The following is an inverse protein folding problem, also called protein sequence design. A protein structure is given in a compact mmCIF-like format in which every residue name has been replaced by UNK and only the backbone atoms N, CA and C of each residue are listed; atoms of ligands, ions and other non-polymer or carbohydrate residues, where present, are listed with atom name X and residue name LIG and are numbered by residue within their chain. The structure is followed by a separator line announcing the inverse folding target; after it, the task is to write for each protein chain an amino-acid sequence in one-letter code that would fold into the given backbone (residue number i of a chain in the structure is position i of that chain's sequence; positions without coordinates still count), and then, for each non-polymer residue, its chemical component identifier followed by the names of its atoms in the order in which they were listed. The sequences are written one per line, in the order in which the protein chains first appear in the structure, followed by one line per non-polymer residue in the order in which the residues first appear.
data_IF_530886319140
#
_entry.id   IF_530886319140
#
_cell.length_a   1.000
_cell.length_b   1.000
_cell.length_c   1.000
_cell.angle_alpha   90.00
_cell.angle_beta   90.00
_cell.angle_gamma   90.00
#
_symmetry.space_group_name_H-M   'P 1'
#
loop_
_entity.id
_entity.type
_entity.pdbx_description
1 polymer ?
#
# COMPACT_ATOMS: atom_id res chain seq x y z
N UNK A 1 3.92 39.02 6.51
CA UNK A 1 2.85 39.41 8.27
C UNK A 1 3.92 40.42 8.74
N UNK A 2 3.39 40.92 9.20
CA UNK A 2 3.37 42.16 10.67
C UNK A 2 4.14 41.41 11.95
N UNK A 3 4.66 42.63 12.20
CA UNK A 3 5.21 43.26 13.61
C UNK A 3 6.05 42.15 14.48
N UNK A 4 6.86 42.98 15.37
CA UNK A 4 7.18 44.24 15.95
C UNK A 4 8.51 44.38 15.94
N UNK A 5 9.09 45.92 16.13
CA UNK A 5 9.08 47.01 16.10
C UNK A 5 8.59 47.98 17.82
N UNK A 6 9.73 48.48 17.74
CA UNK A 6 9.88 49.49 19.57
C UNK A 6 10.99 48.70 20.10
N UNK A 7 11.97 49.28 21.17
CA UNK A 7 11.28 50.67 21.55
C UNK A 7 13.33 50.98 22.07
N UNK A 8 13.77 52.11 22.33
CA UNK A 8 13.43 53.54 22.47
C UNK A 8 14.64 54.82 22.52
N UNK A 9 14.62 55.50 21.90
CA UNK A 9 15.53 56.81 21.64
C UNK A 9 15.46 57.83 22.92
N UNK A 10 16.90 57.77 23.56
CA UNK A 10 17.23 59.40 24.47
C UNK A 10 18.20 59.94 23.92
N UNK A 11 18.37 61.03 23.97
CA UNK A 11 19.49 62.30 23.49
C UNK A 11 19.40 62.58 24.98
N UNK A 12 21.16 62.95 24.93
CA UNK A 12 21.46 63.75 26.40
C UNK A 12 22.77 64.46 25.69
N UNK A 13 23.05 65.31 25.15
CA UNK A 13 24.05 66.44 25.50
C UNK A 13 24.04 67.25 26.13
N UNK A 14 25.28 67.22 26.97
CA UNK A 14 25.56 68.19 28.16
C UNK A 14 26.89 68.45 27.98
N UNK A 15 27.27 69.42 28.20
CA UNK A 15 28.67 70.04 27.58
C UNK A 15 29.54 70.90 29.33
N UNK A 16 31.16 70.51 29.35
CA UNK A 16 31.77 71.44 30.30
C UNK A 16 31.11 70.74 32.15
N UNK A 17 32.33 71.03 32.91
CA UNK A 17 33.51 71.42 33.34
C UNK A 17 34.36 70.56 33.58
N UNK A 18 36.04 71.09 34.03
CA UNK A 18 36.89 70.72 34.82
C UNK A 18 36.63 70.25 36.26
N UNK A 19 36.67 69.47 37.19
CA UNK A 19 36.75 69.17 38.22
C UNK A 19 37.63 68.03 38.65
N UNK A 20 38.86 68.74 39.06
CA UNK A 20 39.55 67.49 39.83
C UNK A 20 39.28 67.51 41.19
N UNK A 21 39.27 65.82 41.64
CA UNK A 21 38.75 65.38 42.56
C UNK A 21 39.57 64.13 43.20
N UNK A 22 40.30 64.08 44.25
CA UNK A 22 41.33 63.19 44.71
C UNK A 22 40.26 62.25 45.69
N UNK A 23 40.07 61.26 45.32
CA UNK A 23 39.58 59.80 45.77
C UNK A 23 40.51 58.77 46.12
N UNK A 24 40.90 58.93 47.27
CA UNK A 24 41.38 58.19 47.80
C UNK A 24 40.47 56.91 48.62
N UNK A 25 40.05 55.49 48.71
CA UNK A 25 39.78 54.64 49.31
C UNK A 25 39.26 53.16 48.59
N UNK A 26 39.88 52.54 48.46
CA UNK A 26 39.62 51.11 47.65
C UNK A 26 39.19 50.65 46.69
N UNK A 27 39.88 50.01 46.11
CA UNK A 27 40.00 49.02 44.90
C UNK A 27 39.88 49.06 43.65
N UNK A 28 41.20 49.96 43.28
CA UNK A 28 41.77 49.93 42.03
C UNK A 28 42.22 48.50 41.74
N UNK A 29 41.99 47.43 41.32
CA UNK A 29 43.03 46.18 40.69
C UNK A 29 43.63 46.91 39.92
N UNK A 30 45.01 46.81 40.35
CA UNK A 30 46.00 47.32 38.94
C UNK A 30 45.84 46.80 37.63
N UNK A 31 46.41 47.20 36.45
CA UNK A 31 46.39 47.08 35.22
C UNK A 31 46.54 45.70 35.16
N UNK A 32 47.76 45.68 35.38
CA UNK A 32 48.30 43.83 35.54
C UNK A 32 47.49 43.07 36.70
N UNK A 33 46.63 43.19 37.53
CA UNK A 33 46.06 42.18 37.74
C UNK A 33 44.62 41.81 37.01
N UNK A 34 44.01 43.05 36.52
CA UNK A 34 43.41 42.82 35.63
C UNK A 34 43.26 42.29 34.55
N UNK A 35 44.72 42.06 33.39
CA UNK A 35 45.31 41.60 32.50
C UNK A 35 45.30 40.04 32.82
N UNK A 36 45.81 39.78 34.26
CA UNK A 36 46.37 38.51 34.59
C UNK A 36 45.06 37.53 34.87
N UNK A 37 43.81 38.36 35.21
CA UNK A 37 42.17 38.05 35.37
C UNK A 37 41.38 37.68 33.88
N UNK A 38 41.63 38.57 33.24
CA UNK A 38 41.12 38.86 32.04
C UNK A 38 42.34 37.56 31.04
N UNK A 39 42.95 37.25 31.29
CA UNK A 39 43.78 36.30 30.37
C UNK A 39 43.31 34.73 31.12
N UNK A 40 43.22 34.72 32.43
CA UNK A 40 42.69 33.39 33.18
C UNK A 40 41.49 32.74 32.49
N UNK A 41 40.78 33.81 32.63
CA UNK A 41 39.20 33.89 32.37
C UNK A 41 39.06 33.34 30.54
N UNK A 42 39.87 34.36 29.48
CA UNK A 42 40.23 33.44 28.63
C UNK A 42 40.72 31.98 28.15
N UNK A 43 41.36 31.69 28.84
CA UNK A 43 42.06 30.19 29.02
C UNK A 43 41.02 29.22 29.67
N UNK A 44 40.30 29.87 30.73
CA UNK A 44 39.68 28.54 31.07
C UNK A 44 38.33 28.82 30.52
N UNK A 45 38.08 29.57 30.03
CA UNK A 45 36.92 29.47 29.28
C UNK A 45 36.77 29.47 27.69
N UNK A 46 38.09 29.26 27.39
CA UNK A 46 38.27 29.56 25.84
C UNK A 46 37.16 28.75 25.10
N UNK A 47 36.70 29.38 23.57
CA UNK A 47 35.45 29.25 23.28
C UNK A 47 35.15 28.28 22.70
N UNK A 48 34.35 27.11 23.72
CA UNK A 48 33.98 25.86 23.16
C UNK A 48 34.80 24.80 22.29
N UNK A 49 36.09 25.44 21.69
CA UNK A 49 36.95 25.12 20.67
C UNK A 49 38.26 24.57 20.89
N UNK A 50 38.35 24.26 22.37
CA UNK A 50 39.92 23.53 22.51
C UNK A 50 39.26 22.17 22.74
N UNK A 51 39.33 21.15 21.63
CA UNK A 51 39.14 19.92 21.75
C UNK A 51 40.30 18.89 21.94
N UNK A 52 39.96 18.06 22.79
CA UNK A 52 40.80 16.53 23.01
C UNK A 52 41.97 16.22 21.83
N UNK A 53 43.64 16.20 21.97
CA UNK A 53 43.88 15.26 20.79
C UNK A 53 44.31 16.55 19.64
N UNK A 54 43.35 17.59 19.44
CA UNK A 54 43.99 17.96 18.70
C UNK A 54 44.36 19.85 19.24
N UNK A 55 43.69 20.00 20.55
CA UNK A 55 44.18 21.33 20.82
C UNK A 55 45.77 21.35 21.54
N UNK A 56 46.55 21.78 21.08
CA UNK A 56 48.23 21.92 22.10
C UNK A 56 47.84 22.79 23.23
N UNK A 57 49.30 22.89 23.99
CA UNK A 57 49.48 23.98 24.76
C UNK A 57 49.77 24.87 24.10
N UNK A 58 50.61 24.77 23.22
CA UNK A 58 50.79 26.51 22.00
C UNK A 58 50.26 26.79 21.23
N UNK A 59 49.00 26.53 20.96
CA UNK A 59 48.01 26.58 20.29
C UNK A 59 47.17 27.93 21.70
N UNK A 60 47.41 27.73 22.58
CA UNK A 60 46.58 28.16 23.48
C UNK A 60 47.02 29.29 23.57
N UNK A 61 48.70 29.03 24.25
CA UNK A 61 49.62 30.50 24.57
C UNK A 61 49.67 31.27 23.03
N UNK A 62 49.46 30.86 21.80
CA UNK A 62 49.69 31.77 20.67
C UNK A 62 48.07 33.01 20.48
N UNK A 63 47.13 31.83 20.87
CA UNK A 63 45.84 32.46 20.85
C UNK A 63 45.59 33.31 21.59
N UNK A 64 45.91 33.31 23.10
CA UNK A 64 45.87 34.01 24.27
C UNK A 64 46.99 35.09 23.66
N UNK A 65 48.07 34.97 23.16
CA UNK A 65 48.96 36.31 23.40
C UNK A 65 48.39 37.00 21.73
N UNK A 66 48.12 36.51 20.77
CA UNK A 66 47.20 37.40 19.70
C UNK A 66 45.74 38.29 20.32
N UNK A 67 45.24 37.40 21.30
CA UNK A 67 43.80 38.05 21.63
C UNK A 67 44.61 39.39 23.11
N UNK A 68 45.85 39.24 23.54
CA UNK A 68 46.21 40.28 24.61
C UNK A 68 46.89 41.08 24.10
N UNK A 69 48.24 40.76 23.27
CA UNK A 69 49.62 41.73 22.94
C UNK A 69 49.22 42.59 21.68
N UNK A 70 49.10 44.09 22.01
CA UNK A 70 48.85 45.54 21.73
C UNK A 70 49.97 45.87 20.58
N UNK A 71 50.13 45.65 19.13
CA UNK A 71 51.26 46.51 18.57
C UNK A 71 51.41 47.60 19.04
N UNK A 72 50.83 48.44 19.38
CA UNK A 72 51.20 50.01 20.15
C UNK A 72 51.59 49.86 21.05
N UNK A 73 52.33 49.06 21.72
CA UNK A 73 53.19 48.70 23.12
C UNK A 73 52.15 48.63 24.46
N UNK A 74 51.09 48.55 24.53
CA UNK A 74 50.50 48.81 25.89
C UNK A 74 50.64 47.25 26.57
N UNK A 75 50.60 46.47 25.55
CA UNK A 75 50.68 44.70 26.02
C UNK A 75 51.81 43.98 25.21
N UNK A 76 52.76 43.37 25.80
CA UNK A 76 53.88 42.96 25.22
C UNK A 76 54.57 41.54 25.53
N UNK A 77 55.15 40.66 24.95
CA UNK A 77 55.24 39.27 24.92
C UNK A 77 56.87 39.19 25.87
N UNK A 78 57.15 38.90 27.10
CA UNK A 78 58.12 38.69 27.79
C UNK A 78 59.87 38.04 26.85
N UNK A 79 59.31 38.02 25.26
CA UNK A 79 60.52 37.34 24.72
C UNK A 79 60.77 38.38 23.61
N UNK A 80 59.84 39.40 23.43
CA UNK A 80 60.42 40.76 22.75
C UNK A 80 60.85 41.73 23.22
N UNK A 81 61.29 42.15 21.98
CA UNK A 81 62.38 43.55 22.33
C UNK A 81 61.58 44.48 23.39
N UNK A 82 62.21 44.74 24.07
CA UNK A 82 61.46 46.22 25.04
C UNK A 82 61.90 47.24 24.30
N UNK A 83 62.37 47.62 23.57
CA UNK A 83 62.58 48.78 23.19
C UNK A 83 61.21 49.78 22.50
N UNK A 84 61.38 51.10 22.88
CA UNK A 84 59.85 51.27 22.53
C UNK A 84 59.05 51.71 23.37
N UNK A 85 58.81 50.80 24.31
CA UNK A 85 57.86 50.74 25.43
C UNK A 85 57.41 51.82 25.98
N UNK A 86 56.34 51.97 26.68
CA UNK A 86 56.28 53.66 27.62
C UNK A 86 56.22 52.96 28.73
N UNK A 87 55.78 54.06 29.74
CA UNK A 87 56.11 53.69 31.25
C UNK A 87 55.27 53.15 31.94
N UNK A 88 53.99 53.28 30.89
CA UNK A 88 52.43 52.45 31.63
C UNK A 88 52.45 50.59 30.47
N UNK A 89 53.51 50.65 29.96
CA UNK A 89 53.40 49.18 29.58
C UNK A 89 53.16 48.26 30.14
N UNK A 90 52.70 46.71 29.66
CA UNK A 90 52.91 45.52 30.42
C UNK A 90 53.11 44.72 29.68
N UNK A 91 54.35 43.82 30.83
CA UNK A 91 55.16 42.30 29.96
C UNK A 91 54.37 41.17 30.39
N UNK A 92 53.73 40.34 29.53
CA UNK A 92 52.89 39.65 29.69
C UNK A 92 54.26 38.22 29.56
N UNK A 93 54.23 37.36 29.95
CA UNK A 93 54.56 35.56 30.10
C UNK A 93 53.29 34.63 30.43
N UNK A 94 53.33 34.08 29.47
CA UNK A 94 52.36 32.19 29.93
C UNK A 94 53.55 31.05 29.25
N UNK A 95 53.54 30.50 30.40
CA UNK A 95 54.15 29.47 30.37
C UNK A 95 53.37 27.62 31.23
N UNK A 96 53.12 26.53 30.38
CA UNK A 96 52.71 25.83 30.59
C UNK A 96 53.55 24.72 31.78
N UNK A 97 52.59 24.67 32.70
CA UNK A 97 53.16 24.30 33.92
C UNK A 97 52.70 22.76 34.61
N UNK A 98 52.32 21.98 33.72
CA UNK A 98 51.43 20.39 33.55
C UNK A 98 51.14 20.47 32.20
N UNK A 99 51.26 18.72 31.32
CA UNK A 99 50.90 18.36 30.54
C UNK A 99 50.07 16.92 30.76
N UNK A 100 48.61 17.50 31.35
CA UNK A 100 47.62 15.76 31.43
C UNK A 100 47.19 15.83 30.05
N UNK A 101 46.59 14.45 28.89
CA UNK A 101 46.13 15.28 28.18
C UNK A 101 44.68 15.58 28.17
N UNK A 102 43.71 15.26 29.09
CA UNK A 102 42.15 16.14 28.94
C UNK A 102 42.93 17.41 29.93
N UNK A 103 43.46 17.86 30.36
CA UNK A 103 43.72 18.67 31.42
C UNK A 103 45.12 19.90 31.23
N UNK A 104 45.06 20.92 30.83
CA UNK A 104 46.23 22.01 30.80
C UNK A 104 46.05 22.95 32.29
N UNK A 105 48.08 22.99 32.01
CA UNK A 105 47.49 23.91 33.34
C UNK A 105 48.73 25.21 32.72
N UNK A 106 48.68 26.63 33.45
CA UNK A 106 49.37 28.01 32.82
C UNK A 106 49.81 28.89 33.78
N UNK A 107 51.28 28.50 34.28
CA UNK A 107 51.61 30.39 35.00
C UNK A 107 51.31 31.51 33.69
N UNK A 108 50.61 32.43 34.28
CA UNK A 108 50.50 33.83 33.97
C UNK A 108 51.58 34.87 34.79
N UNK A 109 52.05 35.54 34.27
CA UNK A 109 53.31 36.33 35.08
C UNK A 109 52.78 37.66 34.03
N UNK A 110 52.64 39.36 35.04
CA UNK A 110 52.31 40.24 34.32
C UNK A 110 52.88 41.10 35.15
N UNK A 111 53.55 42.05 34.31
CA UNK A 111 55.02 42.77 35.05
C UNK A 111 54.75 44.33 34.46
N UNK A 112 54.71 45.22 35.39
CA UNK A 112 54.86 46.49 34.68
C UNK A 112 56.23 46.75 33.97
N UNK A 113 56.37 47.73 33.00
CA UNK A 113 57.64 48.28 32.93
C UNK A 113 58.29 49.54 34.00
N UNK A 114 59.53 49.57 34.05
CA UNK A 114 60.19 50.27 34.92
C UNK A 114 61.62 51.60 33.88
N UNK A 115 61.66 52.28 34.54
CA UNK A 115 62.67 53.27 33.63
C UNK A 115 63.89 52.63 33.84
N UNK A 116 64.74 52.11 32.69
CA UNK A 116 65.92 51.27 32.92
C UNK A 116 67.11 52.06 33.13
N UNK A 117 68.41 52.47 33.23
CA UNK A 117 69.99 52.75 33.57
C UNK A 117 69.98 53.74 32.18
N UNK A 118 69.84 53.50 30.84
CA UNK A 118 69.90 53.85 30.38
C UNK A 118 69.12 55.00 29.81
N UNK A 119 69.21 56.14 28.87
CA UNK A 119 67.94 57.12 28.67
C UNK A 119 67.06 56.67 27.61
N UNK A 120 65.95 56.85 28.14
CA UNK A 120 64.55 56.24 27.17
C UNK A 120 64.54 54.71 27.13
N UNK A 121 65.26 53.94 27.89
CA UNK A 121 65.31 52.22 28.32
C UNK A 121 64.36 52.08 28.81
N UNK A 122 63.25 51.21 29.02
CA UNK A 122 62.35 50.49 30.00
C UNK A 122 62.70 49.39 30.20
N UNK A 123 62.87 48.58 31.24
CA UNK A 123 62.61 47.53 31.79
C UNK A 123 62.03 47.09 32.76
N UNK A 124 61.77 45.25 32.75
CA UNK A 124 61.22 44.62 33.50
C UNK A 124 61.11 44.72 35.03
N UNK A 125 60.01 45.44 35.61
CA UNK A 125 59.60 45.62 36.97
C UNK A 125 59.47 44.61 37.59
N UNK A 126 60.86 43.40 37.79
CA UNK A 126 60.41 42.35 38.40
C UNK A 126 59.49 42.38 40.17
N UNK A 127 59.61 43.70 40.77
CA UNK A 127 58.78 43.63 42.07
C UNK A 127 57.41 43.84 41.41
N UNK A 128 57.15 44.32 40.92
CA UNK A 128 55.37 45.04 40.08
C UNK A 128 54.45 43.34 40.00
N UNK A 129 55.18 42.02 39.79
CA UNK A 129 54.83 41.00 39.11
C UNK A 129 53.71 40.83 39.82
N UNK A 130 52.23 40.09 38.73
CA UNK A 130 51.29 39.74 39.41
C UNK A 130 51.15 38.50 38.45
N UNK A 131 51.10 37.38 39.90
CA UNK A 131 50.89 36.01 39.32
C UNK A 131 49.41 35.43 38.90
N UNK A 132 49.69 34.47 38.51
CA UNK A 132 48.22 33.78 38.22
C UNK A 132 47.95 32.38 37.64
N UNK A 133 47.48 31.02 37.90
CA UNK A 133 47.48 30.17 37.29
C UNK A 133 45.84 29.66 36.49
N UNK A 134 45.78 29.63 35.14
CA UNK A 134 44.83 29.17 34.84
C UNK A 134 44.65 27.33 34.38
N UNK A 135 43.68 26.53 34.58
CA UNK A 135 43.11 25.68 33.90
C UNK A 135 42.18 25.46 33.00
N UNK A 136 42.73 24.72 32.24
CA UNK A 136 41.79 24.37 30.73
C UNK A 136 41.52 23.21 31.08
N UNK A 137 39.98 22.49 30.97
CA UNK A 137 39.63 21.20 30.67
C UNK A 137 39.57 21.11 29.03
N UNK A 138 40.19 20.45 28.60
CA UNK A 138 39.60 20.08 26.69
C UNK A 138 38.45 19.58 26.64
N UNK A 139 37.73 19.68 25.82
CA UNK A 139 36.69 18.97 25.49
C UNK A 139 36.94 17.46 25.47
N UNK A 140 36.15 16.15 25.57
CA UNK A 140 36.52 14.99 24.90
C UNK A 140 35.89 15.01 23.55
N UNK A 141 37.19 14.38 22.56
CA UNK A 141 37.50 14.26 21.18
C UNK A 141 35.74 13.22 20.80
N UNK A 142 34.76 13.40 20.64
CA UNK A 142 33.37 12.67 20.43
C UNK A 142 33.15 11.67 19.03
N UNK A 143 34.39 11.97 18.59
CA UNK A 143 34.82 11.02 17.62
C UNK A 143 34.80 9.36 17.52
N UNK A 144 33.13 8.73 18.23
CA UNK A 144 32.93 7.33 17.59
C UNK A 144 32.74 7.14 16.29
N UNK A 145 33.70 5.69 16.16
CA UNK A 145 33.60 5.29 14.94
C UNK A 145 31.96 5.44 14.34
N UNK A 146 32.65 5.27 12.98
CA UNK A 146 30.90 5.03 12.12
C UNK A 146 30.59 3.82 12.41
N UNK A 147 29.98 2.90 12.43
CA UNK A 147 28.85 1.44 12.12
C UNK A 147 27.94 1.58 11.53
N UNK A 148 28.12 0.67 9.62
CA UNK A 148 27.05 0.13 9.60
C UNK A 148 26.25 -0.98 10.02
N UNK A 149 25.13 -0.29 9.91
CA UNK A 149 24.14 -1.86 10.86
C UNK A 149 24.15 -2.87 9.78
N UNK A 150 23.99 -4.37 10.00
CA UNK A 150 23.78 -5.48 9.75
C UNK A 150 22.07 -5.33 8.58
N UNK A 151 22.72 -6.07 7.38
CA UNK A 151 21.35 -5.66 6.31
C UNK A 151 21.43 -7.21 5.88
N UNK A 152 20.07 -7.48 6.60
CA UNK A 152 19.46 -9.12 6.04
C UNK A 152 19.80 -9.48 4.55
N UNK A 153 19.76 -10.77 3.90
CA UNK A 153 19.55 -10.93 2.92
C UNK A 153 18.39 -10.76 2.06
N UNK A 154 18.42 -10.55 1.20
CA UNK A 154 17.02 -9.77 0.24
C UNK A 154 17.00 -11.00 -1.55
N UNK A 155 15.23 -10.99 -1.78
CA UNK A 155 15.20 -11.34 -2.68
C UNK A 155 14.54 -10.17 -3.83
N UNK A 156 15.03 -10.63 -4.84
CA UNK A 156 14.16 -9.61 -5.82
C UNK A 156 13.83 -10.54 -7.07
N UNK A 157 12.59 -10.10 -7.77
CA UNK A 157 12.69 -11.15 -9.46
C UNK A 157 13.43 -9.78 -10.49
N UNK A 158 13.51 -10.93 -10.88
CA UNK A 158 14.36 -10.48 -12.53
C UNK A 158 13.38 -9.13 -13.41
N UNK A 159 13.99 -8.11 -14.07
CA UNK A 159 13.62 -7.02 -14.31
C UNK A 159 13.29 -6.22 -12.94
N UNK A 160 12.89 -6.48 -11.73
CA UNK A 160 12.78 -5.50 -11.27
C UNK A 160 13.31 -4.85 -10.40
N UNK A 161 13.12 -4.47 -9.06
CA UNK A 161 13.96 -3.41 -8.42
C UNK A 161 13.58 -3.29 -6.92
N UNK A 162 14.50 -3.22 -5.92
CA UNK A 162 14.07 -3.24 -4.62
C UNK A 162 15.18 -2.01 -3.99
N UNK A 163 14.51 -1.38 -3.05
CA UNK A 163 15.47 -0.28 -2.27
C UNK A 163 15.48 -1.07 -0.99
N UNK A 164 16.59 -0.70 -0.13
CA UNK A 164 16.97 -1.29 0.85
C UNK A 164 17.64 0.17 1.78
N UNK A 165 17.17 0.63 3.04
CA UNK A 165 17.67 1.63 3.85
C UNK A 165 19.11 0.94 4.73
N UNK A 166 20.31 1.65 4.47
CA UNK A 166 21.34 1.20 4.72
C UNK A 166 21.46 2.53 6.66
N UNK A 167 21.18 1.91 7.69
CA UNK A 167 21.24 2.62 8.94
C UNK A 167 23.04 2.99 9.21
N UNK A 168 23.11 4.24 9.59
CA UNK A 168 24.88 4.20 9.59
C UNK A 168 24.68 4.74 10.90
N UNK A 169 25.34 4.63 12.36
CA UNK A 169 25.69 5.23 13.49
C UNK A 169 27.32 5.81 13.60
N UNK A 170 26.83 7.02 14.14
CA UNK A 170 28.06 8.20 14.38
C UNK A 170 28.37 8.12 12.50
N UNK A 171 27.73 8.71 11.89
CA UNK A 171 28.04 9.21 10.20
C UNK A 171 28.75 10.41 10.43
N UNK A 172 29.76 10.69 9.54
CA UNK A 172 31.24 11.84 9.39
C UNK A 172 30.59 12.56 8.18
N UNK A 173 30.44 13.46 8.59
CA UNK A 173 30.31 14.89 7.40
C UNK A 173 31.22 14.57 5.95
N UNK A 174 30.52 14.50 4.54
CA UNK A 174 31.12 14.59 3.40
C UNK A 174 31.81 13.11 3.31
N UNK A 175 31.59 12.45 3.78
CA UNK A 175 31.45 10.49 3.82
C UNK A 175 30.60 9.86 3.06
N UNK A 176 30.77 9.43 1.77
CA UNK A 176 29.51 9.08 1.45
C UNK A 176 29.36 7.58 1.32
N UNK A 177 28.56 6.77 0.90
CA UNK A 177 28.06 5.41 1.07
C UNK A 177 28.43 4.86 -0.11
N UNK A 178 29.19 3.79 0.00
CA UNK A 178 29.45 2.84 -1.26
C UNK A 178 28.93 1.05 -1.47
N UNK A 179 28.71 0.67 -2.41
CA UNK A 179 27.70 -0.49 -2.27
C UNK A 179 28.88 -1.06 -3.66
N UNK A 180 28.80 -2.45 -3.81
CA UNK A 180 29.24 -3.32 -4.96
C UNK A 180 28.57 -4.72 -4.84
N UNK A 181 28.30 -5.11 -5.92
CA UNK A 181 27.74 -6.27 -6.09
C UNK A 181 28.47 -7.32 -7.16
N UNK A 182 29.54 -8.44 -5.90
CA UNK A 182 29.79 -9.46 -6.72
C UNK A 182 29.64 -10.28 -8.12
N UNK A 183 28.66 -10.21 -8.15
CA UNK A 183 27.91 -11.21 -9.04
C UNK A 183 27.20 -10.06 -9.90
N UNK A 184 27.30 -9.14 -10.95
CA UNK A 184 26.68 -8.24 -11.84
C UNK A 184 25.33 -8.70 -12.88
N UNK A 185 26.16 -9.79 -12.94
CA UNK A 185 25.29 -10.78 -14.19
C UNK A 185 23.63 -11.22 -13.28
N UNK A 186 23.76 -11.58 -12.01
CA UNK A 186 22.60 -11.66 -11.44
C UNK A 186 21.91 -10.58 -10.40
N UNK A 187 22.69 -9.59 -10.56
CA UNK A 187 22.24 -8.80 -9.67
C UNK A 187 23.16 -7.33 -9.52
N UNK A 188 22.57 -6.11 -9.85
CA UNK A 188 23.40 -4.74 -9.72
C UNK A 188 22.49 -4.12 -8.62
N UNK A 189 23.79 -3.04 -8.28
CA UNK A 189 23.38 -2.49 -7.09
C UNK A 189 24.02 -0.86 -7.27
N UNK A 190 22.80 -0.08 -6.93
CA UNK A 190 23.02 1.62 -7.34
C UNK A 190 22.90 2.41 -5.75
N UNK A 191 23.53 3.48 -5.33
CA UNK A 191 23.68 4.53 -4.31
C UNK A 191 22.27 5.07 -4.73
N UNK A 192 21.45 5.61 -3.89
CA UNK A 192 20.68 6.67 -4.03
C UNK A 192 20.15 7.74 -2.92
N UNK A 193 20.01 8.72 -2.68
CA UNK A 193 19.93 9.56 -1.71
C UNK A 193 19.37 9.10 -0.35
N UNK A 194 20.02 9.73 0.98
CA UNK A 194 19.88 9.20 2.18
C UNK A 194 19.49 7.96 2.42
N UNK A 195 21.22 7.21 2.02
CA UNK A 195 21.80 6.41 2.36
C UNK A 195 20.91 5.08 2.14
N UNK A 196 20.39 5.45 0.93
CA UNK A 196 19.37 4.11 0.25
C UNK A 196 20.10 3.56 -0.93
N UNK A 197 20.15 1.95 -1.18
CA UNK A 197 20.77 1.67 -2.15
C UNK A 197 19.42 0.88 -3.34
N UNK A 198 19.56 0.92 -4.42
CA UNK A 198 18.46 0.16 -5.28
C UNK A 198 19.39 -0.60 -5.83
N UNK A 199 18.66 -2.55 -5.69
CA UNK A 199 18.89 -3.66 -6.28
C UNK A 199 18.11 -3.77 -7.42
N UNK A 200 19.11 -4.22 -8.45
CA UNK A 200 18.01 -4.20 -9.97
C UNK A 200 18.04 -5.45 -10.08
N UNK A 201 17.51 -6.87 -9.91
CA UNK A 201 17.73 -8.36 -10.47
C UNK A 201 18.00 -8.53 -12.10
N UNK A 202 18.82 -9.08 -12.48
CA UNK A 202 19.40 -9.21 -13.84
C UNK A 202 18.93 -10.48 -14.61
N UNK A 203 19.23 -11.32 -13.59
CA UNK A 203 19.53 -13.35 -14.16
C UNK A 203 19.12 -14.03 -12.74
N UNK A 204 18.63 -15.17 -13.07
CA UNK A 204 18.33 -15.61 -11.65
C UNK A 204 19.59 -16.37 -11.40
N UNK A 205 19.64 -16.26 -9.54
CA UNK A 205 20.91 -16.75 -8.88
C UNK A 205 21.38 -15.46 -7.94
N UNK A 206 22.21 -16.39 -7.31
CA UNK A 206 22.47 -15.02 -6.18
C UNK A 206 23.45 -14.28 -6.33
N UNK A 207 23.64 -13.09 -5.48
CA UNK A 207 24.86 -12.25 -5.61
C UNK A 207 25.50 -11.45 -3.97
N UNK A 208 26.81 -11.36 -3.75
CA UNK A 208 26.76 -11.01 -2.66
C UNK A 208 26.58 -9.80 -3.02
N UNK A 209 26.13 -8.47 -2.05
CA UNK A 209 26.44 -7.07 -1.92
C UNK A 209 27.30 -6.99 -0.78
N UNK A 210 28.17 -6.36 -1.28
CA UNK A 210 29.50 -5.44 -0.28
C UNK A 210 28.98 -3.99 -0.11
N UNK A 211 28.74 -3.44 1.25
CA UNK A 211 28.29 -1.74 1.33
C UNK A 211 29.37 -1.67 2.75
N UNK A 212 29.91 -0.85 1.98
CA UNK A 212 31.00 -0.06 2.87
C UNK A 212 31.03 1.44 3.14
N UNK A 213 31.67 2.03 3.98
CA UNK A 213 31.28 3.94 4.14
C UNK A 213 32.83 4.05 5.21
N UNK A 214 33.10 4.99 4.85
CA UNK A 214 34.85 5.27 4.89
C UNK A 214 34.64 5.46 7.10
N UNK A 215 35.89 5.08 7.63
CA UNK A 215 35.84 4.24 9.19
C UNK A 215 34.96 3.58 9.86
N UNK A 216 34.22 2.63 8.88
CA UNK A 216 33.07 1.52 9.29
C UNK A 216 33.86 0.08 8.91
N UNK A 217 33.48 -1.06 9.41
CA UNK A 217 33.66 -1.85 8.58
C UNK A 217 32.53 -2.09 7.81
N UNK A 218 32.68 -3.14 6.93
CA UNK A 218 31.71 -3.16 5.63
C UNK A 218 30.64 -4.18 5.84
N UNK A 219 29.93 -4.03 5.82
CA UNK A 219 28.77 -5.21 5.67
C UNK A 219 28.36 -6.03 4.59
N UNK A 220 27.76 -7.23 4.42
CA UNK A 220 27.50 -8.25 3.35
C UNK A 220 26.50 -9.13 3.47
N UNK A 221 25.56 -9.18 2.31
CA UNK A 221 24.43 -9.89 2.77
C UNK A 221 24.25 -9.96 1.15
N UNK A 222 23.70 -11.20 0.84
CA UNK A 222 23.09 -11.77 -0.31
C UNK A 222 21.73 -11.45 -0.95
N UNK A 223 21.68 -11.53 -1.88
CA UNK A 223 20.67 -11.19 -2.86
C UNK A 223 20.66 -12.51 -3.87
N UNK A 224 19.19 -13.16 -3.51
CA UNK A 224 18.83 -14.13 -4.55
C UNK A 224 18.20 -13.52 -5.31
N UNK A 225 18.17 -14.06 -6.65
CA UNK A 225 17.00 -13.23 -7.82
C UNK A 225 16.30 -14.43 -8.25
N UNK A 226 14.87 -14.17 -8.36
CA UNK A 226 14.07 -15.02 -8.66
C UNK A 226 13.80 -14.89 -10.00
N UNK A 227 13.74 -15.61 -10.92
CA UNK A 227 12.66 -15.91 -12.28
C UNK A 227 11.16 -15.39 -11.92
N UNK A 228 11.44 -14.24 -12.71
CA UNK A 228 9.77 -13.85 -12.93
C UNK A 228 8.71 -15.13 -13.35
N UNK A 229 7.77 -15.52 -12.68
CA UNK A 229 6.77 -16.66 -12.69
C UNK A 229 6.57 -16.57 -14.08
N UNK A 230 5.95 -17.76 -14.69
CA UNK A 230 5.52 -17.75 -16.06
C UNK A 230 4.04 -17.46 -15.25
N UNK A 231 3.22 -16.69 -16.56
CA UNK A 231 1.78 -16.82 -16.31
C UNK A 231 1.05 -17.69 -16.57
N UNK A 232 0.63 -18.12 -15.70
CA UNK A 232 0.37 -19.35 -16.20
C UNK A 232 -1.40 -19.21 -17.34
N UNK A 233 -1.18 -20.44 -18.08
CA UNK A 233 -1.94 -20.35 -19.19
C UNK A 233 -3.48 -20.51 -19.01
N UNK A 234 -4.30 -20.02 -19.38
CA UNK A 234 -5.67 -20.08 -19.49
C UNK A 234 -5.93 -21.59 -19.25
N UNK A 235 -7.03 -21.37 -18.45
CA UNK A 235 -7.82 -22.81 -18.75
C UNK A 235 -9.49 -22.67 -18.88
N UNK A 236 -10.01 -23.29 -19.68
CA UNK A 236 -11.62 -23.37 -19.30
C UNK A 236 -12.45 -24.52 -18.70
N UNK A 237 -12.97 -24.22 -17.54
CA UNK A 237 -13.96 -25.09 -16.71
C UNK A 237 -14.25 -26.40 -17.82
N UNK A 238 -14.66 -27.64 -17.19
CA UNK A 238 -15.45 -28.53 -17.99
C UNK A 238 -16.77 -28.03 -17.82
N UNK A 239 -17.16 -28.20 -19.23
CA UNK A 239 -19.04 -28.09 -19.67
C UNK A 239 -19.43 -29.09 -19.29
N UNK A 240 -20.71 -29.50 -18.65
CA UNK A 240 -21.88 -30.63 -18.81
C UNK A 240 -22.52 -30.64 -19.67
N UNK A 241 -22.72 -32.20 -20.03
CA UNK A 241 -23.51 -32.22 -20.89
C UNK A 241 -24.92 -31.47 -20.86
N UNK A 242 -25.72 -30.86 -21.82
CA UNK A 242 -27.05 -30.37 -21.49
C UNK A 242 -28.42 -30.78 -22.20
N UNK A 243 -29.35 -30.42 -22.11
CA UNK A 243 -30.69 -30.76 -22.65
C UNK A 243 -31.56 -29.62 -23.13
N UNK A 244 -32.24 -30.05 -24.22
CA UNK A 244 -33.06 -28.51 -24.95
C UNK A 244 -34.07 -29.07 -25.14
N UNK A 245 -35.35 -28.41 -25.24
CA UNK A 245 -36.98 -28.97 -26.16
C UNK A 245 -36.20 -28.25 -28.00
N UNK A 246 -36.70 -28.71 -28.45
CA UNK A 246 -36.91 -28.03 -30.00
C UNK A 246 -37.53 -26.97 -29.60
N UNK A 247 -37.06 -25.98 -30.46
CA UNK A 247 -37.65 -24.44 -30.44
C UNK A 247 -36.93 -23.67 -29.03
N UNK A 248 -36.34 -24.11 -27.81
CA UNK A 248 -36.27 -23.34 -26.75
C UNK A 248 -34.74 -23.13 -26.82
N UNK A 249 -34.12 -22.48 -26.15
CA UNK A 249 -32.81 -21.82 -25.72
C UNK A 249 -32.84 -22.26 -24.41
N UNK A 250 -30.94 -21.96 -24.26
CA UNK A 250 -30.61 -22.35 -22.94
C UNK A 250 -29.44 -21.19 -23.07
N UNK A 251 -28.93 -20.80 -22.07
CA UNK A 251 -27.59 -19.80 -21.71
C UNK A 251 -27.06 -20.99 -20.74
N UNK A 252 -25.58 -20.71 -21.00
CA UNK A 252 -24.44 -21.80 -20.95
C UNK A 252 -23.24 -20.40 -20.20
N UNK A 253 -22.62 -20.28 -19.06
CA UNK A 253 -21.58 -19.58 -18.61
C UNK A 253 -20.08 -20.10 -18.77
N UNK A 254 -19.54 -20.18 -19.72
CA UNK A 254 -17.89 -20.40 -19.77
C UNK A 254 -16.68 -20.00 -18.89
N UNK A 255 -16.57 -20.51 -17.63
CA UNK A 255 -15.61 -20.06 -17.37
C UNK A 255 -14.21 -20.59 -17.16
N UNK A 256 -13.55 -19.24 -17.38
CA UNK A 256 -12.16 -19.54 -17.78
C UNK A 256 -11.18 -19.27 -16.66
N UNK A 257 -9.96 -19.83 -16.08
CA UNK A 257 -9.22 -19.69 -15.25
C UNK A 257 -8.02 -18.79 -16.32
N UNK A 258 -7.27 -18.11 -15.21
CA UNK A 258 -6.35 -17.35 -15.62
C UNK A 258 -6.66 -16.80 -17.32
N UNK A 259 -7.49 -16.07 -17.64
CA UNK A 259 -7.96 -15.19 -18.87
C UNK A 259 -6.97 -14.30 -19.09
N UNK A 260 -7.03 -13.86 -20.31
CA UNK A 260 -6.27 -13.00 -21.63
C UNK A 260 -6.93 -11.99 -21.46
N UNK A 261 -6.33 -10.45 -21.35
CA UNK A 261 -7.05 -9.10 -21.45
C UNK A 261 -7.34 -9.31 -23.09
N UNK A 262 -8.56 -9.12 -23.40
CA UNK A 262 -9.03 -8.71 -25.03
C UNK A 262 -9.50 -9.89 -25.81
N UNK A 263 -8.85 -11.60 -24.82
CA UNK A 263 -9.20 -12.53 -25.93
C UNK A 263 -10.60 -12.98 -25.35
N UNK A 264 -11.19 -13.31 -26.68
CA UNK A 264 -12.77 -13.52 -26.79
C UNK A 264 -12.96 -15.13 -26.74
N UNK A 265 -14.19 -16.14 -26.09
CA UNK A 265 -14.52 -17.39 -26.42
C UNK A 265 -15.11 -17.41 -28.04
N UNK A 266 -15.32 -18.40 -28.42
CA UNK A 266 -15.57 -19.16 -29.67
C UNK A 266 -16.50 -20.51 -29.31
N UNK A 267 -17.37 -20.97 -30.07
CA UNK A 267 -18.03 -21.93 -29.90
C UNK A 267 -18.47 -22.08 -31.25
N UNK A 268 -18.48 -23.50 -31.38
CA UNK A 268 -19.06 -24.26 -32.59
C UNK A 268 -19.91 -25.50 -32.53
N UNK A 269 -20.79 -25.62 -33.22
CA UNK A 269 -21.95 -26.93 -33.19
C UNK A 269 -21.31 -27.91 -33.90
N UNK A 270 -21.24 -28.93 -33.95
CA UNK A 270 -20.62 -29.91 -34.84
C UNK A 270 -21.87 -30.47 -35.73
N UNK A 271 -23.26 -30.62 -35.34
CA UNK A 271 -24.49 -30.77 -36.27
C UNK A 271 -25.34 -29.55 -35.76
N UNK A 272 -25.56 -28.46 -36.70
CA UNK A 272 -26.11 -27.38 -36.56
C UNK A 272 -27.66 -27.60 -36.88
N UNK A 273 -28.16 -28.70 -37.60
CA UNK A 273 -29.39 -29.36 -37.71
C UNK A 273 -29.99 -29.53 -36.25
N UNK A 274 -29.48 -30.26 -35.78
CA UNK A 274 -29.51 -30.98 -34.27
C UNK A 274 -29.76 -29.45 -33.11
N UNK A 275 -28.59 -28.64 -32.84
CA UNK A 275 -28.56 -27.46 -32.25
C UNK A 275 -27.83 -26.94 -32.73
N UNK A 276 -28.16 -24.80 -32.45
CA UNK A 276 -27.06 -23.85 -33.00
C UNK A 276 -26.74 -23.61 -31.88
N UNK A 277 -25.08 -22.54 -31.88
CA UNK A 277 -24.47 -22.03 -30.87
C UNK A 277 -24.65 -20.39 -31.13
N UNK A 278 -24.72 -19.96 -30.21
CA UNK A 278 -24.49 -18.32 -30.22
C UNK A 278 -23.16 -17.20 -29.54
N UNK A 279 -22.69 -17.01 -29.57
CA UNK A 279 -21.83 -16.02 -28.71
C UNK A 279 -22.53 -14.83 -27.80
N UNK A 280 -22.58 -14.97 -26.81
CA UNK A 280 -23.01 -13.55 -25.49
C UNK A 280 -21.99 -13.16 -24.81
N UNK A 281 -22.07 -11.98 -24.60
CA UNK A 281 -21.54 -10.99 -23.47
C UNK A 281 -21.32 -11.63 -21.94
N UNK A 282 -19.94 -11.51 -21.73
CA UNK A 282 -19.59 -12.52 -20.10
C UNK A 282 -19.15 -13.72 -20.58
N UNK A 283 -19.00 -14.26 -21.54
CA UNK A 283 -18.39 -15.48 -21.90
C UNK A 283 -19.56 -16.48 -21.66
N UNK A 284 -20.49 -15.94 -21.91
CA UNK A 284 -21.75 -16.87 -22.40
C UNK A 284 -22.13 -17.34 -24.00
N UNK A 285 -22.49 -19.00 -24.09
CA UNK A 285 -22.67 -18.98 -25.10
C UNK A 285 -24.55 -19.14 -24.65
N UNK A 286 -25.21 -19.01 -26.22
CA UNK A 286 -26.88 -19.48 -25.93
C UNK A 286 -26.73 -20.70 -26.80
N UNK A 287 -27.77 -21.46 -26.40
CA UNK A 287 -27.49 -22.66 -27.10
C UNK A 287 -29.23 -22.88 -27.92
N UNK A 288 -29.34 -23.37 -28.86
CA UNK A 288 -31.09 -23.23 -29.55
C UNK A 288 -31.12 -24.37 -29.75
N UNK A 289 -32.33 -25.21 -29.61
CA UNK A 289 -33.07 -26.65 -30.00
C UNK A 289 -33.64 -26.34 -31.49
N UNK A 290 -32.93 -26.96 -32.41
CA UNK A 290 -33.36 -27.13 -33.54
C UNK A 290 -34.16 -28.13 -34.46
N UNK A 291 -33.52 -29.57 -34.33
CA UNK A 291 -34.34 -30.44 -34.36
C UNK A 291 -33.81 -31.75 -33.19
N UNK A 292 -34.40 -33.04 -32.86
CA UNK A 292 -34.42 -33.85 -32.13
C UNK A 292 -32.90 -34.67 -32.68
N UNK A 293 -32.06 -34.72 -31.94
CA UNK A 293 -30.96 -36.00 -31.69
C UNK A 293 -29.81 -35.16 -31.17
N UNK A 294 -28.55 -35.48 -30.77
CA UNK A 294 -27.49 -34.56 -30.07
C UNK A 294 -26.68 -33.63 -31.19
N UNK A 295 -26.34 -32.68 -30.44
CA UNK A 295 -24.77 -32.06 -31.63
C UNK A 295 -24.17 -32.33 -30.27
N UNK A 296 -22.37 -32.24 -30.86
CA UNK A 296 -21.37 -31.84 -30.02
C UNK A 296 -20.98 -30.24 -30.14
N UNK A 297 -20.89 -29.68 -28.83
CA UNK A 297 -20.33 -28.51 -28.99
C UNK A 297 -18.88 -28.24 -28.56
N UNK A 298 -18.14 -27.53 -29.23
CA UNK A 298 -16.73 -27.54 -29.12
C UNK A 298 -16.55 -25.80 -28.89
N UNK A 299 -16.18 -25.74 -27.20
CA UNK A 299 -15.86 -24.14 -26.27
C UNK A 299 -14.21 -24.09 -27.04
N UNK A 300 -13.77 -23.21 -27.50
CA UNK A 300 -12.10 -22.47 -27.54
C UNK A 300 -11.78 -21.09 -26.58
N UNK A 301 -10.91 -20.89 -26.28
CA UNK A 301 -10.29 -19.82 -25.97
C UNK A 301 -9.05 -19.55 -26.50
N UNK A 302 -8.20 -18.87 -26.84
CA UNK A 302 -6.53 -18.37 -27.08
C UNK A 302 -5.76 -18.84 -25.82
N UNK A 303 -4.83 -19.60 -26.27
CA UNK A 303 -4.08 -20.41 -25.46
C UNK A 303 -4.73 -21.48 -24.05
N UNK A 304 -6.06 -21.60 -24.44
CA UNK A 304 -6.73 -22.78 -23.94
C UNK A 304 -6.75 -24.11 -24.37
N UNK A 305 -7.00 -25.09 -23.59
CA UNK A 305 -7.23 -26.33 -24.51
C UNK A 305 -8.74 -26.37 -24.46
N UNK A 306 -9.31 -27.07 -25.85
CA UNK A 306 -10.67 -26.30 -26.47
C UNK A 306 -11.45 -27.48 -25.40
N UNK A 307 -12.79 -26.82 -24.82
CA UNK A 307 -13.76 -27.79 -24.03
C UNK A 307 -15.00 -28.46 -24.86
N UNK A 308 -15.44 -29.75 -25.27
CA UNK A 308 -16.68 -30.15 -25.55
C UNK A 308 -17.31 -30.69 -24.53
N UNK A 309 -18.72 -30.59 -25.55
CA UNK A 309 -20.42 -31.31 -24.45
C UNK A 309 -21.14 -31.39 -25.58
N UNK A 310 -22.07 -32.96 -24.85
CA UNK A 310 -23.23 -32.63 -25.76
C UNK A 310 -24.21 -32.38 -25.44
N UNK A 311 -24.58 -31.81 -26.61
CA UNK A 311 -26.13 -31.08 -26.20
C UNK A 311 -27.61 -32.07 -26.79
N UNK A 312 -27.89 -32.81 -26.10
CA UNK A 312 -28.97 -33.51 -26.87
C UNK A 312 -30.36 -32.69 -26.86
N UNK A 313 -30.93 -32.88 -27.94
CA UNK A 313 -32.70 -31.97 -28.59
C UNK A 313 -33.23 -33.13 -27.95
N UNK A 314 -34.57 -32.33 -27.44
CA UNK A 314 -35.40 -33.62 -27.34
C UNK A 314 -36.45 -32.52 -28.09
N UNK A 315 -37.58 -34.11 -28.41
CA UNK A 315 -38.98 -33.66 -29.42
C UNK A 315 -39.72 -32.34 -28.34
N UNK A 316 -40.33 -31.24 -28.56
CA UNK A 316 -41.45 -31.12 -27.56
C UNK A 316 -42.57 -31.98 -27.64
N UNK A 317 -43.11 -32.45 -26.38
CA UNK A 317 -43.72 -33.07 -25.80
C UNK A 317 -45.69 -33.03 -26.62
N UNK A 318 -45.75 -34.37 -27.14
CA UNK A 318 -47.03 -34.32 -28.22
C UNK A 318 -48.40 -33.60 -26.31
N UNK A 319 -49.38 -32.76 -26.61
CA UNK A 319 -50.07 -32.56 -25.82
C UNK A 319 -50.93 -34.28 -25.57
N UNK A 320 -51.29 -34.46 -24.44
CA UNK A 320 -52.55 -35.47 -24.29
C UNK A 320 -53.50 -35.46 -24.89
N UNK A 321 -54.16 -36.48 -25.50
CA UNK A 321 -55.64 -36.45 -26.11
C UNK A 321 -56.96 -36.40 -24.83
N UNK A 322 -57.31 -35.68 -25.32
CA UNK A 322 -58.59 -35.49 -24.14
C UNK A 322 -59.35 -36.70 -23.86
N UNK A 323 -59.61 -37.56 -22.57
CA UNK A 323 -60.43 -38.66 -22.19
C UNK A 323 -61.77 -37.92 -21.33
N UNK A 324 -62.80 -38.47 -22.12
CA UNK A 324 -64.10 -38.53 -21.03
C UNK A 324 -63.86 -39.37 -20.23
N UNK A 325 -64.41 -39.25 -18.57
CA UNK A 325 -64.20 -40.50 -17.77
C UNK A 325 -65.54 -40.96 -17.98
N UNK A 326 -65.47 -42.85 -17.59
CA UNK A 326 -66.61 -43.25 -17.85
C UNK A 326 -67.95 -43.18 -17.00
N UNK A 327 -68.63 -42.81 -17.26
CA UNK A 327 -70.35 -42.51 -16.80
C UNK A 327 -71.16 -43.85 -16.81
N UNK A 328 -71.34 -43.90 -15.20
CA UNK A 328 -72.47 -45.36 -14.82
C UNK A 328 -73.88 -44.69 -15.39
N UNK A 329 -74.46 -46.29 -15.64
CA UNK A 329 -75.87 -46.20 -15.84
C UNK A 329 -76.60 -45.70 -15.12
N UNK A 330 -78.01 -44.63 -15.16
CA UNK A 330 -78.35 -44.27 -14.48
C UNK A 330 -79.96 -43.99 -14.46
N UNK A 331 -81.14 -44.13 -13.69
CA UNK A 331 -82.37 -44.45 -13.39
C UNK A 331 -82.71 -43.09 -13.47
N UNK A 332 -83.96 -43.13 -13.51
CA UNK A 332 -85.03 -41.69 -13.57
C UNK A 332 -86.44 -42.36 -13.52
N UNK A 333 -87.08 -41.86 -12.88
CA UNK A 333 -88.69 -41.96 -13.16
C UNK A 333 -89.34 -40.93 -14.09
N UNK A 334 -91.02 -41.71 -14.92
CA UNK A 334 -91.18 -40.86 -15.80
C UNK A 334 -91.53 -39.65 -15.18
N UNK A 335 -91.19 -38.21 -15.60
CA UNK A 335 -91.68 -37.19 -15.60
C UNK A 335 -90.46 -36.53 -15.20
N UNK A 336 -89.51 -37.33 -14.27
CA UNK A 336 -89.04 -36.53 -13.71
C UNK A 336 -87.16 -36.19 -14.38
N UNK A 337 -86.37 -35.20 -13.30
CA UNK A 337 -85.33 -34.98 -14.30
C UNK A 337 -83.62 -35.79 -12.76
N UNK A 338 -82.87 -35.44 -13.78
CA UNK A 338 -81.45 -35.99 -13.54
C UNK A 338 -80.56 -35.24 -14.24
N UNK A 339 -79.25 -34.48 -13.21
CA UNK A 339 -78.10 -34.05 -13.62
C UNK A 339 -77.01 -35.00 -13.48
N UNK A 340 -76.51 -34.79 -14.82
CA UNK A 340 -74.83 -36.04 -14.93
C UNK A 340 -74.14 -35.03 -15.15
N UNK A 341 -72.59 -34.69 -14.35
CA UNK A 341 -71.56 -34.40 -14.83
C UNK A 341 -70.69 -35.03 -15.39
N UNK A 342 -70.12 -34.47 -16.62
CA UNK A 342 -69.15 -34.83 -17.52
C UNK A 342 -67.63 -34.86 -17.09
N UNK A 343 -67.07 -35.69 -16.75
CA UNK A 343 -65.41 -35.04 -16.18
C UNK A 343 -64.98 -35.47 -17.72
N UNK A 344 -63.99 -34.42 -17.55
CA UNK A 344 -63.05 -34.96 -19.12
C UNK A 344 -61.72 -34.81 -18.42
N UNK A 345 -60.36 -35.31 -18.66
CA UNK A 345 -59.10 -35.25 -18.71
C UNK A 345 -58.42 -34.26 -19.85
N UNK A 346 -57.38 -34.00 -19.70
CA UNK A 346 -56.58 -32.87 -20.82
C UNK A 346 -58.11 -32.07 -21.93
N UNK A 347 -58.98 -31.18 -20.91
CA UNK A 347 -59.81 -30.71 -21.96
C UNK A 347 -59.21 -29.49 -22.88
N UNK A 348 -60.15 -29.06 -24.24
CA UNK A 348 -59.41 -28.60 -25.30
C UNK A 348 -60.27 -26.73 -24.84
N UNK A 349 -59.87 -25.69 -24.60
CA UNK A 349 -60.30 -24.59 -24.34
C UNK A 349 -61.50 -24.37 -25.59
N UNK A 350 -62.58 -24.13 -25.08
CA UNK A 350 -63.23 -23.73 -26.05
C UNK A 350 -64.24 -24.35 -26.77
N UNK A 351 -63.99 -25.94 -26.37
CA UNK A 351 -64.86 -27.11 -27.13
C UNK A 351 -65.76 -27.31 -25.64
N UNK A 352 -67.03 -27.66 -26.67
CA UNK A 352 -68.10 -28.32 -25.26
C UNK A 352 -68.12 -30.01 -25.64
N UNK A 353 -69.24 -30.34 -24.28
CA UNK A 353 -69.65 -31.44 -25.18
C UNK A 353 -70.94 -31.83 -25.54
N UNK A 354 -71.30 -32.89 -26.19
CA UNK A 354 -72.65 -33.09 -27.02
C UNK A 354 -73.08 -34.55 -26.84
N UNK A 355 -74.67 -34.37 -26.57
CA UNK A 355 -74.76 -35.78 -26.16
C UNK A 355 -76.14 -36.21 -26.84
N UNK A 356 -76.35 -37.23 -26.87
CA UNK A 356 -77.97 -37.80 -27.74
C UNK A 356 -78.62 -39.07 -27.19
N UNK A 357 -79.76 -39.40 -27.26
CA UNK A 357 -80.27 -40.29 -26.86
C UNK A 357 -80.91 -40.77 -27.60
N UNK A 358 -80.83 -42.46 -27.68
CA UNK A 358 -80.98 -42.99 -29.03
C UNK A 358 -82.62 -43.84 -28.74
N UNK A 359 -83.25 -43.65 -27.78
CA UNK A 359 -84.55 -43.94 -27.65
C UNK A 359 -85.56 -42.67 -27.07
N UNK A 360 -85.52 -41.35 -27.67
CA UNK A 360 -86.09 -40.19 -27.13
C UNK A 360 -87.66 -40.52 -26.83
N UNK A 361 -87.97 -42.03 -26.73
CA UNK A 361 -89.68 -42.37 -26.43
C UNK A 361 -89.30 -42.24 -24.63
N UNK A 362 -88.19 -43.28 -24.55
CA UNK A 362 -87.67 -43.38 -23.08
C UNK A 362 -87.77 -42.25 -22.19
N UNK A 363 -86.47 -41.93 -23.11
CA UNK A 363 -85.75 -40.65 -22.35
C UNK A 363 -85.45 -39.81 -22.62
N UNK A 364 -85.29 -38.27 -22.75
CA UNK A 364 -84.16 -36.82 -23.65
C UNK A 364 -82.73 -36.67 -22.76
N UNK A 365 -82.20 -35.93 -23.29
CA UNK A 365 -80.62 -35.56 -22.61
C UNK A 365 -80.82 -34.11 -23.83
N UNK A 366 -80.29 -33.25 -22.39
CA UNK A 366 -80.18 -31.40 -23.35
C UNK A 366 -78.60 -31.38 -22.23
N UNK A 367 -77.66 -30.97 -23.38
CA UNK A 367 -76.47 -30.27 -22.54
C UNK A 367 -77.03 -29.03 -21.52
N UNK A 368 -76.10 -28.75 -20.69
CA UNK A 368 -76.17 -27.72 -19.47
C UNK A 368 -74.63 -27.00 -19.30
N UNK A 369 -74.53 -25.61 -18.37
CA UNK A 369 -72.96 -25.16 -18.32
C UNK A 369 -72.50 -26.39 -17.81
N UNK A 370 -70.97 -26.25 -17.34
CA UNK A 370 -69.63 -26.92 -17.25
C UNK A 370 -69.85 -28.12 -17.14
N UNK A 371 -70.06 -28.49 -18.35
CA UNK A 371 -69.91 -30.30 -18.88
C UNK A 371 -71.15 -31.06 -17.91
N UNK A 372 -71.85 -30.28 -18.16
CA UNK A 372 -73.23 -31.48 -17.12
C UNK A 372 -74.73 -31.74 -18.77
N UNK A 373 -74.80 -32.61 -18.62
CA UNK A 373 -76.38 -33.31 -19.22
C UNK A 373 -77.91 -33.35 -18.00
N UNK A 374 -78.45 -32.53 -18.38
CA UNK A 374 -79.62 -32.87 -18.04
C UNK A 374 -80.96 -34.20 -18.73
N UNK A 375 -81.05 -35.13 -18.31
CA UNK A 375 -81.80 -36.43 -18.53
C UNK A 375 -83.35 -36.57 -17.87
N UNK A 376 -83.95 -36.22 -19.24
CA UNK A 376 -85.30 -36.32 -18.80
C UNK A 376 -85.92 -37.91 -18.80
N UNK A 377 -86.80 -38.29 -17.98
CA UNK A 377 -87.47 -39.68 -17.94
C UNK A 377 -88.69 -39.20 -18.86
N UNK A 378 -89.08 -40.14 -19.98
CA UNK A 378 -90.35 -39.46 -20.46
C UNK A 378 -91.47 -40.50 -20.73
N UNK A 379 -90.66 -42.06 -20.61
CA UNK A 379 -91.71 -43.05 -20.37
C UNK A 379 -90.83 -44.54 -19.97
N UNK A 380 -91.37 -45.74 -19.30
CA UNK A 380 -91.21 -46.69 -18.92
C UNK A 380 -90.17 -47.41 -19.93
N UNK A 381 -89.04 -47.86 -19.91
CA UNK A 381 -88.15 -48.25 -20.95
C UNK A 381 -86.37 -47.71 -20.51
N UNK A 382 -85.37 -48.46 -21.59
CA UNK A 382 -84.15 -47.81 -21.63
C UNK A 382 -83.93 -47.13 -22.38
N UNK A 383 -83.04 -45.71 -22.63
CA UNK A 383 -82.04 -45.81 -23.20
C UNK A 383 -81.11 -46.03 -23.37
N UNK A 384 -79.89 -45.93 -24.24
CA UNK A 384 -78.83 -45.60 -24.52
C UNK A 384 -78.87 -44.29 -24.78
N UNK A 385 -77.76 -43.37 -23.71
CA UNK A 385 -76.95 -41.97 -23.84
C UNK A 385 -75.92 -41.98 -24.68
N UNK A 386 -75.44 -41.81 -25.38
CA UNK A 386 -73.83 -41.34 -25.96
C UNK A 386 -73.47 -39.84 -26.03
N UNK A 387 -72.19 -39.66 -24.69
CA UNK A 387 -71.72 -38.71 -24.68
C UNK A 387 -70.12 -38.38 -25.83
N UNK A 388 -70.25 -37.11 -26.27
CA UNK A 388 -69.16 -37.41 -27.07
C UNK A 388 -68.56 -35.89 -26.72
N UNK A 389 -67.47 -35.58 -26.92
CA UNK A 389 -66.34 -34.31 -27.20
C UNK A 389 -65.13 -34.88 -28.03
N UNK A 390 -64.38 -33.33 -29.05
CA UNK A 390 -63.96 -33.37 -29.96
C UNK A 390 -62.64 -33.76 -29.74
N UNK A 391 -62.14 -34.68 -29.93
CA UNK A 391 -60.66 -35.15 -29.75
C UNK A 391 -60.81 -36.28 -28.64
N UNK A 392 -62.00 -36.84 -28.06
CA UNK A 392 -61.86 -37.71 -27.29
C UNK A 392 -62.79 -38.86 -27.88
N UNK A 393 -62.73 -40.10 -27.25
CA UNK A 393 -63.52 -41.47 -27.49
C UNK A 393 -64.97 -41.00 -26.76
N UNK A 394 -66.35 -41.15 -27.70
CA UNK A 394 -67.23 -41.29 -26.81
C UNK A 394 -67.82 -42.36 -25.80
N UNK A 395 -68.37 -42.08 -24.83
CA UNK A 395 -68.64 -42.60 -23.74
C UNK A 395 -70.06 -43.12 -23.89
N UNK A 396 -70.87 -44.18 -23.98
CA UNK A 396 -72.10 -44.70 -23.78
C UNK A 396 -73.02 -44.94 -22.08
N UNK A 397 -73.83 -44.76 -21.97
CA UNK A 397 -74.06 -45.35 -21.26
C UNK A 397 -76.12 -45.57 -20.58
N UNK A 398 -76.87 -46.68 -20.06
CA UNK A 398 -78.01 -46.63 -20.16
C UNK A 398 -78.51 -45.82 -19.10
N UNK A 399 -80.18 -45.52 -19.28
CA UNK A 399 -80.88 -44.48 -18.61
C UNK A 399 -81.85 -45.78 -18.25
N UNK A 400 -82.11 -46.00 -17.65
CA UNK A 400 -83.82 -47.08 -17.40
C UNK A 400 -84.41 -46.05 -17.05
N UNK A 401 -85.54 -45.74 -17.23
CA UNK A 401 -86.84 -45.17 -17.00
C UNK A 401 -87.82 -46.03 -16.39
N UNK A 402 -88.38 -45.59 -15.16
CA UNK A 402 -89.29 -46.72 -14.63
C UNK A 402 -90.40 -45.59 -14.70
N UNK A 403 -91.65 -46.01 -14.33
CA UNK A 403 -92.99 -45.70 -13.87
C UNK A 403 -93.40 -44.98 -13.44
N UNK A 404 -94.01 -43.43 -13.32
CA UNK A 404 -94.44 -42.97 -12.29
C UNK A 404 -95.59 -43.78 -11.32
N UNK A 405 -95.18 -43.63 -9.89
CA UNK A 405 -96.30 -44.36 -9.08
C UNK A 405 -97.77 -43.32 -8.76
#
# INVERSE_FOLDING_TARGET
MKKLLGLLAATGLVATTSATVVACGDKEVSAAEKLVNDVKEFISKGNDSWIEGTTTAQDIIDATFSKFVVKDGNVVKDAESLSGLKSDSLILKIGQTSKKVAELSFDIEVYATKAGTAKNEFVKNTDSVKKGVSVVKLKENDSKTPIISAIQDQNVVIGKKLEVDVTITNPVEGVELKAESATIANATVAIKENNKIEITGVAAGDSEITVSYEGATSVKFIVTVEAEAEAEAPVISPIENKTVVIGEKIEVTVEIAHPVDGVEISATSATIANATVAIKENNKIEITGVAAGDSEITVSYEGATSVKFIVTVKAEAEAEAPVISPIENKTVVAGEKIEVTVEIAHPVDGVEISATSATIANATVAIKENNKIEITGVAAGDSEITVSYTGAQDVTFTVTVTAAQ
#
